data_IF_668116092798
#
_entry.id   IF_668116092798
#
_cell.length_a   1.000
_cell.length_b   1.000
_cell.length_c   1.000
_cell.angle_alpha   90.00
_cell.angle_beta   90.00
_cell.angle_gamma   90.00
#
_symmetry.space_group_name_H-M   'P 1'
#
loop_
_entity.id
_entity.type
_entity.pdbx_description
1 polymer ?
#
# COMPACT_ATOMS: atom_id res chain seq x y z
N UNK A 1 48.50 -13.27 -80.71
CA UNK A 1 47.54 -12.59 -81.24
C UNK A 1 46.31 -12.01 -79.95
N UNK A 2 46.64 -11.08 -79.91
CA UNK A 2 45.61 -10.06 -80.45
C UNK A 2 43.99 -9.93 -79.85
N UNK A 3 43.98 -9.30 -79.21
CA UNK A 3 42.47 -8.92 -78.91
C UNK A 3 41.52 -8.35 -79.78
N UNK A 4 40.26 -8.46 -79.44
CA UNK A 4 39.16 -7.90 -80.52
C UNK A 4 38.74 -7.09 -80.03
N UNK A 5 38.43 -5.59 -80.82
CA UNK A 5 37.57 -4.50 -80.72
C UNK A 5 37.39 -3.54 -79.60
N UNK A 6 38.00 -2.42 -79.79
CA UNK A 6 37.90 -1.39 -78.33
C UNK A 6 36.82 -0.42 -79.37
N UNK A 7 35.01 -0.59 -79.27
CA UNK A 7 34.20 0.50 -79.48
C UNK A 7 34.60 1.82 -79.46
N UNK A 8 34.68 2.68 -79.92
CA UNK A 8 34.81 4.28 -79.52
C UNK A 8 33.42 4.77 -79.03
N UNK A 9 33.17 4.90 -77.81
CA UNK A 9 31.46 5.84 -77.79
C UNK A 9 31.99 7.39 -77.47
N UNK A 10 30.83 7.87 -78.64
CA UNK A 10 31.18 9.29 -78.89
C UNK A 10 31.04 10.35 -77.32
N UNK A 11 31.87 11.06 -77.35
CA UNK A 11 31.24 12.17 -75.96
C UNK A 11 30.54 13.15 -76.53
N UNK A 12 29.35 13.31 -76.92
CA UNK A 12 28.05 14.11 -76.75
C UNK A 12 27.58 14.43 -75.38
N UNK A 13 28.36 14.83 -74.49
CA UNK A 13 27.33 15.21 -72.97
C UNK A 13 25.55 16.16 -73.50
N UNK A 14 24.61 15.22 -73.78
CA UNK A 14 23.68 15.22 -73.36
C UNK A 14 23.55 15.85 -72.15
N UNK A 15 23.12 16.67 -71.77
CA UNK A 15 23.11 17.48 -70.61
C UNK A 15 21.76 16.52 -69.77
N UNK A 16 22.02 15.58 -68.95
CA UNK A 16 20.94 15.09 -67.91
C UNK A 16 20.71 16.36 -66.67
N UNK A 17 19.87 17.04 -66.35
CA UNK A 17 19.27 17.59 -65.18
C UNK A 17 19.40 16.47 -64.42
N UNK A 18 19.76 16.55 -63.56
CA UNK A 18 19.45 16.08 -62.07
C UNK A 18 17.81 15.97 -61.88
N UNK A 19 17.21 15.42 -61.87
CA UNK A 19 15.83 15.23 -61.20
C UNK A 19 16.11 15.24 -59.93
N UNK A 20 15.71 16.39 -59.34
CA UNK A 20 15.33 17.02 -57.91
C UNK A 20 14.92 15.59 -57.36
N UNK A 21 15.13 14.98 -56.28
CA UNK A 21 14.51 14.43 -55.33
C UNK A 21 13.81 15.45 -54.79
N UNK A 22 12.08 15.24 -55.05
CA UNK A 22 11.00 15.75 -53.86
C UNK A 22 11.23 15.67 -52.76
N UNK A 23 12.16 17.01 -52.02
CA UNK A 23 12.05 17.22 -50.55
C UNK A 23 10.61 17.35 -49.81
N UNK A 24 10.65 16.47 -48.94
CA UNK A 24 9.54 16.13 -48.17
C UNK A 24 9.63 17.25 -46.94
N UNK A 25 8.83 18.49 -47.85
CA UNK A 25 8.55 19.55 -47.38
C UNK A 25 7.46 19.16 -45.90
N UNK A 26 7.42 18.84 -44.80
CA UNK A 26 7.10 18.82 -43.88
C UNK A 26 6.25 20.42 -42.82
N UNK A 27 5.82 20.88 -44.05
CA UNK A 27 4.95 22.02 -43.34
C UNK A 27 3.90 21.76 -42.49
N UNK A 28 3.68 22.08 -41.31
CA UNK A 28 2.70 21.88 -40.32
C UNK A 28 1.44 22.28 -40.96
N UNK A 29 0.89 21.80 -40.97
CA UNK A 29 -0.51 21.64 -40.99
C UNK A 29 -1.10 22.60 -40.04
N UNK A 30 -1.68 23.70 -40.82
CA UNK A 30 -2.89 24.43 -39.58
C UNK A 30 -3.83 23.13 -39.11
N UNK A 31 -4.15 23.05 -37.34
CA UNK A 31 -5.02 22.48 -36.84
C UNK A 31 -6.33 22.72 -37.06
N UNK A 32 -7.28 21.48 -37.80
CA UNK A 32 -8.57 22.14 -37.99
C UNK A 32 -9.49 22.11 -37.07
N UNK A 33 -10.09 23.41 -36.78
CA UNK A 33 -10.95 23.87 -35.79
C UNK A 33 -12.28 23.02 -35.51
N UNK A 34 -12.66 21.85 -36.18
CA UNK A 34 -13.68 21.20 -36.24
C UNK A 34 -13.18 20.00 -35.84
N UNK A 35 -12.13 19.33 -34.99
CA UNK A 35 -11.55 18.92 -35.30
C UNK A 35 -11.74 18.06 -33.32
N UNK A 36 -12.31 16.93 -32.99
CA UNK A 36 -12.99 16.63 -32.08
C UNK A 36 -12.12 16.63 -31.26
N UNK A 37 -12.29 17.99 -29.93
CA UNK A 37 -11.68 18.02 -28.55
C UNK A 37 -10.67 16.73 -27.85
N UNK A 38 -9.61 16.93 -28.43
CA UNK A 38 -8.60 15.87 -27.76
C UNK A 38 -8.97 15.44 -26.10
N UNK A 39 -8.87 14.42 -25.75
CA UNK A 39 -9.55 14.13 -24.46
C UNK A 39 -8.72 14.74 -23.33
N UNK A 40 -8.55 15.56 -22.90
CA UNK A 40 -7.76 16.44 -21.77
C UNK A 40 -7.90 16.34 -20.07
N UNK A 41 -6.85 16.23 -19.55
CA UNK A 41 -6.74 15.56 -18.58
C UNK A 41 -6.11 17.11 -17.89
N UNK A 42 -6.23 17.23 -16.13
CA UNK A 42 -5.82 18.23 -15.69
C UNK A 42 -4.43 18.28 -15.23
N UNK A 43 -3.82 19.29 -15.31
CA UNK A 43 -2.34 19.09 -15.45
C UNK A 43 -1.53 18.65 -14.13
N UNK A 44 -2.17 19.00 -13.30
CA UNK A 44 -1.84 18.88 -11.63
C UNK A 44 -2.02 17.63 -11.19
N UNK A 45 -3.26 17.00 -11.99
CA UNK A 45 -3.71 15.16 -11.59
C UNK A 45 -2.52 14.70 -11.90
N UNK A 46 -1.86 15.00 -13.48
CA UNK A 46 -0.97 13.70 -14.02
C UNK A 46 0.31 14.35 -13.40
N UNK A 47 0.60 15.78 -13.16
CA UNK A 47 2.16 16.35 -11.99
C UNK A 47 1.85 15.18 -10.96
N UNK A 48 0.70 15.09 -9.94
CA UNK A 48 0.22 14.45 -9.06
C UNK A 48 0.61 13.25 -9.23
N UNK A 49 0.03 12.01 -9.70
CA UNK A 49 0.32 11.01 -10.29
C UNK A 49 1.58 10.50 -11.01
N UNK A 50 2.49 11.88 -11.60
CA UNK A 50 3.79 11.05 -11.80
C UNK A 50 4.68 11.25 -10.26
N UNK A 51 4.31 12.09 -9.33
CA UNK A 51 5.08 11.49 -7.90
C UNK A 51 5.60 12.85 -7.42
N UNK A 52 5.30 14.04 -8.14
CA UNK A 52 6.31 15.09 -8.03
C UNK A 52 5.68 15.91 -7.12
N UNK A 53 4.37 15.84 -6.29
CA UNK A 53 3.85 16.94 -5.05
C UNK A 53 2.32 16.27 -4.94
N UNK A 54 1.72 16.42 -3.69
CA UNK A 54 0.34 16.85 -3.34
C UNK A 54 -0.68 17.41 -4.53
N UNK A 55 -1.88 17.16 -5.24
CA UNK A 55 -2.47 17.83 -5.93
C UNK A 55 -2.56 19.58 -5.88
N UNK A 56 -2.57 19.99 -4.48
CA UNK A 56 -2.67 21.67 -4.49
C UNK A 56 -1.21 21.96 -4.61
N UNK A 57 0.18 21.08 -4.21
CA UNK A 57 0.95 21.87 -4.18
C UNK A 57 1.52 21.79 -5.54
N UNK A 58 0.90 21.17 -6.62
CA UNK A 58 0.68 20.93 -8.13
C UNK A 58 0.07 22.56 -8.45
N UNK A 59 -0.87 22.52 -7.78
CA UNK A 59 -1.84 23.55 -8.25
C UNK A 59 -0.61 25.12 -8.18
N UNK A 60 -0.36 25.06 -7.12
CA UNK A 60 0.71 26.07 -6.72
C UNK A 60 1.68 26.50 -7.35
N UNK A 61 2.31 25.30 -7.78
CA UNK A 61 3.47 25.22 -8.66
C UNK A 61 2.91 25.42 -9.98
N UNK A 62 1.98 25.70 -10.30
CA UNK A 62 1.32 25.61 -11.77
C UNK A 62 1.35 27.33 -11.94
N UNK A 63 0.45 27.70 -10.70
CA UNK A 63 0.80 29.27 -9.94
C UNK A 63 1.64 29.85 -9.97
N UNK A 64 3.07 29.23 -10.41
CA UNK A 64 4.12 30.28 -9.73
C UNK A 64 4.37 30.49 -11.35
N UNK A 65 3.77 30.20 -12.34
CA UNK A 65 4.75 30.29 -13.78
C UNK A 65 5.78 29.00 -14.33
N UNK A 66 5.91 28.38 -13.45
CA UNK A 66 7.21 27.67 -13.49
C UNK A 66 7.10 26.16 -14.63
N UNK A 67 5.62 26.06 -15.11
CA UNK A 67 5.20 24.91 -15.93
C UNK A 67 4.73 25.42 -17.02
N UNK A 68 5.74 25.06 -18.36
CA UNK A 68 5.42 25.31 -19.47
C UNK A 68 4.73 24.37 -20.02
N UNK A 69 3.71 24.47 -21.22
CA UNK A 69 3.29 23.36 -21.86
C UNK A 69 3.30 24.00 -23.34
N UNK A 70 4.03 23.27 -23.78
CA UNK A 70 4.45 23.10 -25.51
C UNK A 70 5.18 24.91 -25.50
N UNK A 71 5.78 25.01 -24.53
CA UNK A 71 6.60 26.25 -24.85
C UNK A 71 5.95 27.59 -23.84
N UNK A 72 4.36 27.51 -23.65
CA UNK A 72 3.62 28.62 -22.90
C UNK A 72 3.47 28.20 -21.42
N UNK A 73 3.67 29.33 -20.48
CA UNK A 73 3.11 29.04 -19.29
C UNK A 73 1.76 28.80 -19.24
N UNK A 74 1.99 27.35 -18.42
CA UNK A 74 0.47 26.99 -17.64
C UNK A 74 -0.44 27.53 -16.40
N UNK A 75 -1.56 27.71 -16.91
CA UNK A 75 -1.99 28.84 -15.69
C UNK A 75 -3.20 27.46 -15.04
N UNK A 76 -3.69 27.86 -13.81
CA UNK A 76 -3.89 26.91 -13.18
C UNK A 76 -5.63 26.47 -13.80
N UNK A 77 -5.68 25.36 -13.81
CA UNK A 77 -6.39 24.38 -14.33
C UNK A 77 -6.45 23.94 -15.69
N UNK A 78 -5.28 24.08 -16.37
CA UNK A 78 -4.91 23.91 -17.53
C UNK A 78 -4.98 22.27 -17.48
N UNK A 79 -5.56 22.32 -18.85
CA UNK A 79 -5.74 20.70 -19.30
C UNK A 79 -4.36 20.25 -20.39
N UNK A 80 -4.15 19.61 -20.24
CA UNK A 80 -3.24 18.24 -21.04
C UNK A 80 -3.21 17.01 -21.35
N UNK A 81 -2.56 17.00 -23.17
CA UNK A 81 -3.32 16.00 -23.60
C UNK A 81 -1.87 14.98 -24.08
N UNK A 82 -1.86 14.26 -24.65
CA UNK A 82 -0.82 12.85 -24.57
C UNK A 82 0.37 13.36 -25.44
N UNK A 83 0.28 14.25 -26.32
CA UNK A 83 1.09 15.21 -27.50
C UNK A 83 1.64 16.50 -27.26
N UNK A 84 1.75 16.63 -25.78
CA UNK A 84 1.77 18.08 -25.12
C UNK A 84 3.37 18.26 -24.35
N UNK A 85 3.98 18.52 -25.35
CA UNK A 85 5.50 18.75 -23.86
C UNK A 85 5.19 19.49 -22.58
N UNK A 86 5.27 18.99 -21.48
CA UNK A 86 5.15 19.62 -19.93
C UNK A 86 6.59 20.00 -19.78
N UNK A 87 7.33 21.29 -19.13
CA UNK A 87 8.29 20.95 -19.05
C UNK A 87 8.23 21.51 -17.29
N UNK A 88 9.62 21.91 -16.40
CA UNK A 88 9.20 22.42 -15.23
C UNK A 88 10.49 22.85 -15.32
N UNK A 89 10.61 23.98 -14.75
CA UNK A 89 12.06 24.56 -15.15
C UNK A 89 12.75 24.73 -16.35
N UNK A 90 12.16 24.63 -18.01
CA UNK A 90 12.49 23.43 -19.28
C UNK A 90 13.04 23.01 -19.04
N UNK A 91 13.28 21.72 -17.93
CA UNK A 91 12.91 19.91 -18.04
C UNK A 91 11.87 19.43 -18.28
N UNK A 92 12.05 18.67 -19.55
CA UNK A 92 10.68 17.88 -20.29
C UNK A 92 10.43 16.69 -18.56
N UNK A 93 9.34 16.71 -18.43
CA UNK A 93 8.56 15.88 -17.64
C UNK A 93 7.86 14.71 -18.49
N UNK A 94 7.87 13.33 -17.91
CA UNK A 94 7.06 12.44 -18.73
C UNK A 94 5.36 12.18 -17.87
N UNK A 95 4.68 12.30 -18.10
CA UNK A 95 3.42 12.21 -17.46
C UNK A 95 2.88 11.33 -17.82
N UNK A 96 2.51 10.49 -17.03
CA UNK A 96 1.69 8.91 -17.02
C UNK A 96 -0.08 8.64 -17.89
N UNK A 97 -0.26 9.37 -19.31
CA UNK A 97 -0.96 9.06 -19.89
C UNK A 97 -1.54 8.21 -19.89
N UNK A 98 -1.08 6.99 -20.45
CA UNK A 98 -1.02 5.54 -19.99
C UNK A 98 -1.56 4.74 -18.81
N UNK A 99 -2.31 3.98 -18.93
CA UNK A 99 -3.27 3.71 -17.34
C UNK A 99 -2.35 2.37 -17.14
N UNK A 100 -0.96 2.64 -16.43
CA UNK A 100 -0.31 1.17 -16.02
C UNK A 100 -1.41 0.57 -14.46
N UNK A 101 -1.31 -0.96 -14.60
CA UNK A 101 -2.07 -1.05 -13.52
C UNK A 101 -1.59 -0.64 -12.22
N UNK A 102 -1.89 -0.14 -11.51
CA UNK A 102 -2.44 0.18 -9.92
C UNK A 102 -1.75 -1.03 -8.88
N UNK A 103 -0.93 -0.13 -8.17
CA UNK A 103 -0.88 -1.33 -7.03
C UNK A 103 -1.41 -0.47 -5.69
N UNK A 104 -1.54 -1.60 -5.13
CA UNK A 104 -2.25 -1.52 -3.97
C UNK A 104 -1.14 -2.25 -3.07
N UNK A 105 -0.94 -1.84 -1.68
CA UNK A 105 -0.17 -2.19 -0.46
C UNK A 105 -1.63 -3.02 0.93
N UNK A 106 -1.61 -3.78 0.96
CA UNK A 106 -1.50 -3.89 2.51
C UNK A 106 -0.92 -3.49 3.70
N UNK A 107 -1.33 -2.79 4.43
CA UNK A 107 -0.48 -2.19 5.32
C UNK A 107 -1.51 -2.54 6.89
N UNK A 108 -0.79 -3.53 8.47
CA UNK A 108 -1.39 -3.69 9.38
C UNK A 108 -0.92 -3.02 10.11
N UNK A 109 -1.16 -1.51 10.42
CA UNK A 109 -1.31 -0.32 10.74
C UNK A 109 -1.36 -0.59 12.78
N UNK A 110 0.23 -0.05 12.82
CA UNK A 110 0.18 -0.07 14.63
C UNK A 110 -0.44 0.95 15.28
N UNK A 111 -0.45 0.94 16.31
CA UNK A 111 -0.79 2.14 17.05
C UNK A 111 0.66 3.16 17.13
N UNK A 112 0.41 3.81 17.76
CA UNK A 112 1.46 5.37 17.59
C UNK A 112 1.67 5.93 16.22
N UNK A 113 1.55 5.35 15.19
CA UNK A 113 1.15 6.23 13.58
C UNK A 113 0.50 7.38 13.26
N UNK A 114 0.45 7.96 12.75
CA UNK A 114 0.07 9.02 11.89
C UNK A 114 -0.80 8.61 10.45
N UNK A 115 -1.48 9.23 10.02
CA UNK A 115 -1.69 8.94 8.81
C UNK A 115 -1.50 10.26 8.10
N UNK A 116 -0.91 10.80 7.53
CA UNK A 116 -0.32 11.85 7.24
C UNK A 116 1.23 11.81 6.10
N UNK A 117 1.45 12.89 5.43
CA UNK A 117 2.55 12.52 4.74
C UNK A 117 3.25 14.14 5.27
N UNK A 118 2.56 15.54 5.58
CA UNK A 118 3.52 16.37 6.31
C UNK A 118 2.85 16.47 7.79
N UNK A 119 3.59 16.75 8.97
CA UNK A 119 3.18 16.36 10.02
C UNK A 119 3.80 17.71 10.92
N UNK A 120 3.21 18.95 11.39
CA UNK A 120 3.85 19.67 12.13
C UNK A 120 4.35 19.45 13.16
N UNK A 121 3.90 18.38 14.07
CA UNK A 121 4.53 17.91 15.54
C UNK A 121 5.77 16.68 15.19
N UNK A 122 5.95 16.50 13.61
CA UNK A 122 7.46 15.49 13.07
C UNK A 122 6.91 14.16 13.75
N UNK A 123 5.84 14.17 13.92
CA UNK A 123 5.41 12.32 14.71
C UNK A 123 5.73 11.22 13.88
N UNK A 124 5.54 9.81 13.79
CA UNK A 124 6.32 8.91 13.61
C UNK A 124 5.10 8.50 12.06
N UNK A 125 5.04 8.79 10.64
CA UNK A 125 4.42 8.65 9.77
C UNK A 125 4.16 7.06 9.05
N UNK A 126 2.98 6.72 8.77
CA UNK A 126 3.15 5.54 8.07
C UNK A 126 3.60 5.46 6.58
N UNK A 127 3.73 6.70 6.19
CA UNK A 127 4.43 6.90 5.19
C UNK A 127 6.03 6.84 4.81
N UNK A 128 6.47 7.00 6.41
CA UNK A 128 8.26 6.30 6.69
C UNK A 128 8.43 5.40 6.33
N UNK A 129 7.68 4.12 6.52
CA UNK A 129 8.10 2.94 5.95
C UNK A 129 7.75 2.24 4.92
N UNK A 130 7.29 2.74 3.67
CA UNK A 130 6.57 2.67 2.71
C UNK A 130 7.54 2.18 1.27
N UNK A 131 7.53 1.12 0.79
CA UNK A 131 8.54 0.85 -0.47
C UNK A 131 8.36 1.82 -1.65
N UNK A 132 9.85 1.78 -2.14
CA UNK A 132 9.31 3.20 -3.22
C UNK A 132 8.97 2.81 -4.50
N UNK A 133 8.43 3.54 -4.79
CA UNK A 133 7.63 3.18 -6.18
C UNK A 133 8.43 4.36 -7.10
N UNK A 134 8.49 4.06 -8.64
CA UNK A 134 9.00 4.85 -9.93
C UNK A 134 7.81 5.49 -10.37
N UNK A 135 8.31 6.80 -10.70
CA UNK A 135 7.42 7.21 -11.49
C UNK A 135 5.70 7.45 -10.81
N UNK A 136 5.61 7.24 -9.29
CA UNK A 136 4.44 7.07 -8.92
C UNK A 136 4.34 7.23 -7.23
N UNK A 137 3.54 7.57 -6.72
CA UNK A 137 3.39 7.87 -5.29
C UNK A 137 2.27 6.72 -4.04
N UNK A 138 2.61 6.59 -3.46
CA UNK A 138 1.54 5.96 -2.34
C UNK A 138 0.69 6.88 -2.13
N UNK A 139 -0.76 6.70 -2.09
CA UNK A 139 -1.97 7.63 -1.41
C UNK A 139 -2.53 6.56 -0.58
N UNK A 140 -2.44 7.18 0.92
CA UNK A 140 -3.25 6.47 1.84
C UNK A 140 -5.00 6.25 1.36
N UNK A 141 -5.57 4.99 1.20
CA UNK A 141 -7.32 5.03 1.34
C UNK A 141 -7.49 4.89 2.80
N UNK A 142 -8.69 6.21 3.09
CA UNK A 142 -8.87 6.65 4.23
C UNK A 142 -7.37 7.11 5.51
N UNK A 143 -8.38 7.37 6.48
CA UNK A 143 -7.07 7.52 7.91
C UNK A 143 -7.49 6.32 8.68
N UNK A 144 -6.65 6.40 9.89
CA UNK A 144 -6.94 5.73 10.81
C UNK A 144 -6.17 6.52 12.01
N UNK A 145 -6.43 6.76 12.86
CA UNK A 145 -6.26 7.73 14.20
C UNK A 145 -4.88 7.28 14.78
N UNK A 146 -4.26 7.82 15.73
CA UNK A 146 -3.09 7.46 16.26
C UNK A 146 -3.09 6.14 17.28
N UNK A 147 -4.00 6.05 17.42
CA UNK A 147 -4.82 5.09 18.30
C UNK A 147 -5.33 4.00 18.11
N UNK A 148 -5.20 3.85 16.73
CA UNK A 148 -5.67 2.96 15.79
C UNK A 148 -5.27 2.35 15.02
N UNK A 149 -5.76 0.51 15.18
CA UNK A 149 -4.58 -0.04 14.94
C UNK A 149 -5.08 -0.77 12.95
N UNK A 150 -4.47 -2.09 12.47
CA UNK A 150 -5.22 -2.58 11.84
C UNK A 150 -5.06 -2.44 10.48
N UNK A 151 -6.27 -2.41 9.44
CA UNK A 151 -5.95 -2.52 8.11
C UNK A 151 -6.11 -1.09 7.60
N UNK A 152 -4.96 -0.60 6.67
CA UNK A 152 -4.65 0.73 5.98
C UNK A 152 -3.98 0.14 4.91
N UNK A 153 -4.94 0.44 3.66
CA UNK A 153 -4.55 0.40 2.72
C UNK A 153 -3.91 1.67 1.86
N UNK A 154 -2.72 1.00 1.26
CA UNK A 154 -2.52 2.44 0.40
C UNK A 154 -2.69 1.39 -1.74
N UNK A 155 -2.90 2.92 -2.51
CA UNK A 155 -2.48 2.89 -3.77
C UNK A 155 -1.53 3.78 -4.47
N UNK A 156 -1.30 3.18 -5.60
CA UNK A 156 -1.49 4.77 -6.78
C UNK A 156 -1.89 5.58 -7.65
N UNK A 157 -2.71 4.59 -7.69
CA UNK A 157 -4.62 5.09 -8.35
C UNK A 157 -5.11 6.37 -7.55
N UNK A 158 -5.05 7.24 -7.57
CA UNK A 158 -6.30 7.97 -6.73
C UNK A 158 -7.57 7.77 -7.22
N UNK A 159 -7.92 7.48 -7.81
CA UNK A 159 -9.23 6.90 -8.89
C UNK A 159 -10.01 6.29 -7.69
N UNK A 160 -8.81 5.05 -7.88
CA UNK A 160 -9.19 3.93 -7.12
C UNK A 160 -9.30 4.31 -4.97
N UNK A 161 -8.63 5.22 -5.03
CA UNK A 161 -8.44 5.33 -3.70
C UNK A 161 -10.04 6.39 -3.42
N UNK A 162 -10.38 7.34 -4.55
CA UNK A 162 -11.90 7.91 -4.30
C UNK A 162 -12.91 7.31 -3.80
N UNK A 163 -12.71 5.93 -5.14
CA UNK A 163 -13.91 5.10 -4.65
C UNK A 163 -14.22 4.74 -3.97
N UNK A 164 -13.03 4.42 -2.80
CA UNK A 164 -13.13 3.54 -1.13
C UNK A 164 -13.47 4.98 -0.17
N UNK A 165 -12.83 5.68 -1.00
CA UNK A 165 -13.07 7.19 0.52
C UNK A 165 -14.22 7.92 0.33
N UNK A 166 -14.98 8.21 -0.74
CA UNK A 166 -16.25 9.06 -0.72
C UNK A 166 -17.48 8.63 -0.60
N UNK A 167 -18.01 9.36 0.45
CA UNK A 167 -18.87 8.89 1.54
C UNK A 167 -20.52 8.36 -0.01
N UNK A 168 -20.22 8.78 -0.86
CA UNK A 168 -21.58 8.49 -2.02
C UNK A 168 -21.77 6.46 -2.35
N UNK A 169 -20.68 6.25 -2.27
CA UNK A 169 -19.76 4.46 -2.63
C UNK A 169 -20.48 3.87 -1.42
N UNK A 170 -20.92 4.76 -0.12
CA UNK A 170 -21.06 3.36 1.24
C UNK A 170 -19.74 2.29 0.90
N UNK A 171 -18.77 2.72 1.48
CA UNK A 171 -17.65 1.62 1.15
C UNK A 171 -17.68 1.00 2.58
N UNK A 172 -18.09 -0.26 2.98
CA UNK A 172 -18.19 -0.65 4.39
C UNK A 172 -16.35 -0.75 4.88
N UNK A 173 -16.49 -0.22 6.33
CA UNK A 173 -15.28 -0.43 6.89
C UNK A 173 -15.97 -0.86 8.65
N UNK A 174 -14.96 -2.40 8.86
CA UNK A 174 -15.71 -3.18 9.79
C UNK A 174 -14.59 -2.67 10.70
N UNK A 175 -15.16 -3.19 12.02
CA UNK A 175 -13.89 -3.02 13.19
C UNK A 175 -14.32 -4.29 14.26
N UNK A 176 -12.98 -4.53 14.77
CA UNK A 176 -13.31 -5.03 15.77
C UNK A 176 -12.76 -4.13 17.15
N UNK A 177 -13.77 -4.23 18.15
CA UNK A 177 -13.71 -2.82 19.36
C UNK A 177 -13.62 -3.77 20.58
N UNK A 178 -12.58 -3.53 21.34
CA UNK A 178 -12.73 -4.09 22.89
C UNK A 178 -13.11 -2.54 23.80
N UNK A 179 -14.20 -2.81 24.04
CA UNK A 179 -14.52 -1.82 25.21
C UNK A 179 -14.50 -2.18 26.88
N UNK A 180 -14.05 -1.26 27.69
CA UNK A 180 -14.56 -1.73 29.20
C UNK A 180 -16.24 -1.66 29.53
N UNK A 181 -16.31 -2.75 29.86
CA UNK A 181 -18.04 -2.92 30.40
C UNK A 181 -18.33 -3.69 29.52
N UNK A 182 -19.84 -3.95 28.82
CA UNK A 182 -20.77 -4.65 28.27
C UNK A 182 -21.56 -3.77 28.08
N UNK A 183 -22.51 -3.80 26.48
CA UNK A 183 -23.90 -3.07 25.99
C UNK A 183 -24.92 -4.35 26.39
N UNK A 184 -25.33 -3.76 26.86
CA UNK A 184 -27.07 -4.27 26.90
C UNK A 184 -27.70 -4.52 26.04
N UNK A 185 -28.61 -5.92 25.39
CA UNK A 185 -29.40 -5.47 24.23
C UNK A 185 -30.10 -4.32 23.84
N UNK A 186 -30.59 -3.06 25.04
CA UNK A 186 -31.44 -2.48 24.37
C UNK A 186 -30.43 -1.40 23.83
N UNK A 187 -29.21 -0.97 24.25
CA UNK A 187 -28.26 -0.13 23.67
C UNK A 187 -27.38 -0.88 22.59
N UNK A 188 -27.57 -1.89 21.87
CA UNK A 188 -26.74 -2.75 20.60
C UNK A 188 -28.04 -2.06 19.82
N UNK A 189 -29.59 -2.07 20.04
CA UNK A 189 -30.63 -2.21 19.34
C UNK A 189 -30.39 -0.41 19.06
N UNK A 190 -30.52 0.06 20.20
CA UNK A 190 -30.28 2.18 19.92
C UNK A 190 -29.31 2.26 19.10
N UNK A 191 -27.84 1.67 19.27
CA UNK A 191 -26.51 1.54 17.95
C UNK A 191 -27.01 1.68 16.62
N UNK A 192 -27.91 0.85 16.88
CA UNK A 192 -28.39 0.03 15.06
C UNK A 192 -29.65 1.44 14.35
N UNK A 193 -30.16 1.46 15.42
CA UNK A 193 -31.13 2.54 15.20
C UNK A 193 -30.61 3.98 14.71
N UNK A 194 -29.73 4.31 15.64
CA UNK A 194 -28.90 5.51 15.67
C UNK A 194 -28.96 6.35 16.93
N UNK A 195 -28.18 7.33 16.87
CA UNK A 195 -28.05 8.22 17.95
C UNK A 195 -27.44 9.08 17.67
N UNK A 196 -27.87 10.65 18.49
CA UNK A 196 -27.50 11.85 18.05
C UNK A 196 -25.77 12.10 18.70
N UNK A 197 -25.50 12.39 17.87
CA UNK A 197 -23.80 13.35 17.97
C UNK A 197 -23.76 14.47 18.24
N UNK A 198 -22.33 15.10 18.43
CA UNK A 198 -21.95 16.48 18.21
C UNK A 198 -22.21 16.88 16.84
N UNK A 199 -21.95 16.46 15.83
CA UNK A 199 -21.62 16.35 14.24
C UNK A 199 -23.17 16.20 14.13
N UNK A 200 -24.08 15.39 14.61
CA UNK A 200 -25.39 15.12 13.53
C UNK A 200 -25.21 13.64 13.83
N UNK A 201 -26.67 12.60 13.89
CA UNK A 201 -26.99 11.19 14.11
C UNK A 201 -25.99 10.51 13.35
N UNK A 202 -25.48 9.05 14.13
CA UNK A 202 -25.04 8.02 13.61
C UNK A 202 -25.22 7.00 14.48
N UNK A 203 -25.14 5.89 13.62
CA UNK A 203 -25.46 4.53 13.65
C UNK A 203 -23.98 3.60 13.21
N UNK A 204 -24.56 2.15 13.92
CA UNK A 204 -23.99 0.94 13.39
C UNK A 204 -24.96 0.19 12.32
N UNK A 205 -23.92 0.17 10.92
CA UNK A 205 -24.90 -0.77 10.21
C UNK A 205 -25.16 -2.58 10.74
N UNK A 206 -23.94 -2.78 11.52
CA UNK A 206 -24.31 -4.13 12.02
C UNK A 206 -23.18 -4.16 13.53
N UNK A 207 -23.73 -4.29 14.71
CA UNK A 207 -22.93 -4.60 15.49
C UNK A 207 -23.26 -6.22 15.87
N UNK A 208 -21.95 -6.82 16.23
CA UNK A 208 -22.15 -7.85 16.94
C UNK A 208 -21.37 -8.24 18.37
N UNK A 209 -21.84 -9.03 19.42
CA UNK A 209 -20.37 -9.26 20.58
C UNK A 209 -19.84 -10.97 20.04
N UNK A 210 -18.72 -10.35 20.51
CA UNK A 210 -17.19 -11.32 20.12
C UNK A 210 -17.04 -12.29 21.12
N UNK A 211 -17.91 -11.78 22.42
CA UNK A 211 -17.28 -12.47 23.64
C UNK A 211 -16.43 -11.91 24.49
N UNK A 212 -15.42 -12.26 25.63
CA UNK A 212 -14.74 -11.17 26.63
C UNK A 212 -14.59 -12.13 27.81
N UNK A 213 -13.90 -11.54 28.47
CA UNK A 213 -13.33 -11.90 29.66
C UNK A 213 -12.97 -10.79 30.82
N UNK A 214 -14.03 -10.92 31.69
CA UNK A 214 -14.28 -9.77 32.79
C UNK A 214 -14.82 -9.15 32.90
N UNK A 215 -14.04 -7.48 32.30
CA UNK A 215 -14.77 -6.33 32.47
C UNK A 215 -14.46 -5.92 30.82
N UNK A 216 -13.95 -6.74 30.43
CA UNK A 216 -13.86 -6.69 28.97
C UNK A 216 -14.35 -7.08 27.54
N UNK A 217 -15.48 -6.83 27.01
CA UNK A 217 -15.98 -7.37 25.93
C UNK A 217 -15.58 -6.71 24.51
N UNK A 218 -15.28 -7.92 23.56
CA UNK A 218 -15.11 -7.75 22.27
C UNK A 218 -16.50 -7.54 21.17
N UNK A 219 -16.53 -6.70 20.58
CA UNK A 219 -17.78 -5.96 19.36
C UNK A 219 -17.11 -6.44 18.05
N UNK A 220 -17.90 -7.06 16.69
CA UNK A 220 -17.39 -6.42 15.43
C UNK A 220 -18.74 -5.27 15.21
N UNK A 221 -18.02 -4.06 14.87
CA UNK A 221 -18.95 -3.03 13.97
C UNK A 221 -18.85 -2.88 12.48
N UNK A 222 -19.74 -2.42 11.82
CA UNK A 222 -19.55 -2.43 10.38
C UNK A 222 -20.33 -1.10 9.99
N UNK A 223 -19.63 0.08 9.49
CA UNK A 223 -20.20 1.37 8.89
C UNK A 223 -19.90 1.77 7.93
N UNK A 224 -20.62 2.31 7.36
CA UNK A 224 -20.38 3.09 5.62
C UNK A 224 -19.91 4.58 5.11
N UNK A 225 -19.73 4.74 6.63
CA UNK A 225 -18.82 6.11 6.98
C UNK A 225 -17.75 6.50 7.81
N UNK A 226 -17.27 7.17 8.06
CA UNK A 226 -16.33 7.28 8.43
C UNK A 226 -15.50 9.02 8.97
N UNK A 227 -16.54 9.51 9.45
CA UNK A 227 -16.79 11.09 10.44
C UNK A 227 -15.61 10.44 11.50
N UNK A 228 -14.92 11.41 12.03
CA UNK A 228 -13.82 11.51 13.01
C UNK A 228 -14.24 11.11 14.27
N UNK A 229 -13.17 9.91 14.50
CA UNK A 229 -13.71 8.93 15.80
C UNK A 229 -15.01 8.43 15.68
N UNK A 230 -15.62 8.35 14.88
CA UNK A 230 -17.10 7.85 15.10
C UNK A 230 -17.39 6.86 15.53
N UNK A 231 -16.52 5.79 15.45
CA UNK A 231 -16.92 4.41 16.45
C UNK A 231 -16.85 4.32 18.51
N UNK A 232 -15.70 5.63 18.14
CA UNK A 232 -15.58 5.56 19.81
C UNK A 232 -16.53 6.35 20.46
N UNK A 233 -16.99 7.48 19.00
CA UNK A 233 -18.17 8.79 19.75
C UNK A 233 -19.46 7.77 20.27
N UNK A 234 -19.47 6.73 19.08
CA UNK A 234 -21.02 6.02 19.78
C UNK A 234 -20.85 5.01 20.39
N UNK A 235 -19.63 4.88 20.77
CA UNK A 235 -19.42 3.55 22.89
C UNK A 235 -19.17 4.35 23.43
N UNK A 236 -18.64 5.72 23.65
CA UNK A 236 -18.53 7.09 24.82
C UNK A 236 -20.22 7.78 25.11
N UNK A 237 -20.92 7.64 24.21
CA UNK A 237 -22.24 8.02 24.47
C UNK A 237 -23.24 7.22 25.33
N UNK A 238 -22.78 6.20 25.63
CA UNK A 238 -23.28 4.90 26.52
C UNK A 238 -22.53 5.24 27.88
N UNK A 239 -21.04 5.63 28.06
CA UNK A 239 -19.93 5.62 28.77
C UNK A 239 -19.32 4.23 28.70
N UNK A 240 -19.38 3.74 27.92
CA UNK A 240 -18.48 2.62 27.64
C UNK A 240 -17.09 2.86 27.05
N UNK A 241 -15.91 2.90 27.56
CA UNK A 241 -14.78 3.50 26.72
C UNK A 241 -13.89 2.26 25.91
N UNK A 242 -13.66 3.08 24.63
CA UNK A 242 -13.06 1.95 23.74
C UNK A 242 -11.55 1.68 23.73
N UNK A 243 -11.25 0.66 24.77
CA UNK A 243 -9.69 0.47 25.05
C UNK A 243 -8.61 -0.07 23.69
N UNK A 244 -9.64 -0.84 22.78
CA UNK A 244 -8.73 -1.19 21.32
C UNK A 244 -9.63 -0.57 20.52
N UNK A 245 -9.43 -0.28 19.18
CA UNK A 245 -9.82 -0.56 17.62
C UNK A 245 -8.58 -0.69 16.97
N UNK A 246 -9.36 -1.93 15.97
CA UNK A 246 -8.34 -2.48 14.95
C UNK A 246 -9.54 -2.44 13.48
N UNK A 247 -9.44 -1.66 12.67
CA UNK A 247 -9.81 -2.49 11.69
C UNK A 247 -9.61 -3.29 10.83
N UNK A 248 -10.50 -4.52 10.84
CA UNK A 248 -10.90 -6.06 10.27
C UNK A 248 -10.92 -5.65 8.53
N UNK A 249 -11.92 -4.77 7.46
CA UNK A 249 -12.27 -4.94 6.77
C UNK A 249 -12.35 -3.52 6.40
N UNK A 250 -11.88 -3.68 4.84
CA UNK A 250 -12.74 -2.05 4.14
C UNK A 250 -12.92 -2.16 2.87
N UNK A 251 -14.42 -2.62 2.36
CA UNK A 251 -14.33 -2.71 1.31
C UNK A 251 -14.89 -4.08 1.23
N UNK A 252 -14.12 -4.43 0.15
CA UNK A 252 -14.19 -6.26 0.12
C UNK A 252 -12.34 -6.72 0.19
N UNK A 253 -11.45 -5.96 0.44
CA UNK A 253 -10.42 -6.04 1.23
C UNK A 253 -10.05 -6.35 2.84
N UNK A 254 -10.28 -7.66 2.99
CA UNK A 254 -9.61 -8.36 4.51
C UNK A 254 -8.39 -8.07 4.96
N UNK A 255 -8.02 -7.63 6.25
CA UNK A 255 -6.79 -7.77 7.07
C UNK A 255 -6.01 -9.60 6.90
N UNK A 256 -5.71 -9.86 5.83
CA UNK A 256 -4.74 -11.17 6.24
C UNK A 256 -4.27 -11.50 7.45
N UNK A 257 -4.73 -12.48 8.52
CA UNK A 257 -4.19 -13.23 9.08
C UNK A 257 -2.68 -13.34 9.30
N UNK A 258 -2.29 -13.59 8.14
CA UNK A 258 -0.51 -13.81 7.89
C UNK A 258 -0.05 -12.57 8.05
N UNK A 259 -0.74 -11.50 8.20
CA UNK A 259 -0.16 -9.79 8.20
C UNK A 259 0.01 -9.34 9.70
N UNK A 260 1.41 -9.43 10.39
CA UNK A 260 1.34 -9.22 11.85
C UNK A 260 1.40 -7.59 11.77
N UNK A 261 1.21 -6.97 13.05
CA UNK A 261 1.32 -5.85 13.28
C UNK A 261 2.66 -4.96 13.09
N UNK A 262 2.63 -3.90 11.96
CA UNK A 262 3.70 -3.79 11.37
C UNK A 262 4.44 -4.00 10.09
N UNK A 263 3.80 -5.27 9.83
CA UNK A 263 3.85 -6.03 8.40
C UNK A 263 2.84 -5.44 7.42
N UNK A 264 3.68 -5.35 5.86
CA UNK A 264 3.04 -4.88 4.96
C UNK A 264 3.14 -5.97 3.75
N UNK A 265 2.16 -5.65 2.62
CA UNK A 265 2.04 -6.90 1.90
C UNK A 265 1.18 -6.17 0.17
N UNK A 266 2.12 -6.43 -0.78
CA UNK A 266 1.30 -6.04 -2.44
C UNK A 266 0.66 -6.69 -2.65
N UNK A 267 -0.64 -6.51 -3.35
CA UNK A 267 -2.07 -7.61 -3.58
C UNK A 267 -1.21 -7.87 -4.92
N UNK A 268 -1.83 -8.81 -5.94
CA UNK A 268 -1.19 -9.70 -6.89
C UNK A 268 -2.40 -9.07 -7.90
N UNK A 269 -1.44 -8.76 -9.03
CA UNK A 269 -2.34 -8.16 -10.14
C UNK A 269 -3.68 -8.72 -10.73
N UNK A 270 -4.20 -9.85 -10.35
CA UNK A 270 -5.77 -10.46 -10.43
C UNK A 270 -6.39 -9.93 -9.19
N UNK A 271 -5.71 -10.02 -7.66
CA UNK A 271 -6.70 -9.35 -7.36
C UNK A 271 -6.28 -7.69 -7.02
N UNK A 272 -5.76 -7.28 -7.73
CA UNK A 272 -6.13 -5.54 -7.99
C UNK A 272 -7.20 -5.74 -9.31
N UNK A 273 -6.71 -6.51 -10.29
CA UNK A 273 -8.15 -6.01 -10.99
C UNK A 273 -9.46 -6.64 -10.67
N UNK A 274 -9.31 -7.27 -10.01
CA UNK A 274 -10.72 -7.45 -9.20
C UNK A 274 -11.27 -6.34 -8.42
N UNK A 275 -10.45 -5.97 -7.64
CA UNK A 275 -10.73 -4.39 -6.99
C UNK A 275 -10.62 -3.67 -8.20
N UNK A 276 -10.52 -2.90 -9.19
CA UNK A 276 -10.98 -2.15 -9.97
C UNK A 276 -12.18 -2.70 -10.89
N UNK A 277 -12.44 -3.43 -10.71
CA UNK A 277 -14.18 -4.06 -11.47
C UNK A 277 -14.73 -4.14 -10.71
N UNK A 278 -14.63 -4.27 -9.34
CA UNK A 278 -15.64 -3.88 -8.00
C UNK A 278 -16.21 -2.86 -7.60
N UNK A 279 -15.00 -1.98 -7.51
CA UNK A 279 -14.85 -0.29 -7.60
C UNK A 279 -15.36 0.34 -9.26
N UNK A 280 -15.85 -0.53 -10.38
CA UNK A 280 -16.84 0.17 -11.45
C UNK A 280 -15.35 0.54 -12.41
N UNK A 281 -14.09 0.41 -11.97
CA UNK A 281 -13.04 1.13 -12.85
C UNK A 281 -12.23 0.40 -14.31
N UNK A 282 -12.11 0.46 -15.18
CA UNK A 282 -11.13 -0.51 -16.59
C UNK A 282 -10.29 -1.00 -16.02
N UNK A 283 -9.82 -1.95 -15.87
CA UNK A 283 -8.76 -2.40 -15.47
C UNK A 283 -7.76 -2.41 -17.06
N UNK A 284 -6.31 -1.82 -16.83
CA UNK A 284 -5.84 -1.65 -18.31
C UNK A 284 -5.60 -2.83 -18.65
N UNK A 285 -5.98 -2.82 -20.17
CA UNK A 285 -5.67 -3.91 -21.28
C UNK A 285 -4.06 -3.74 -21.85
N UNK A 286 -2.81 -3.80 -21.12
CA UNK A 286 -2.31 -3.74 -21.17
C UNK A 286 -1.53 -5.28 -20.90
N UNK A 287 -0.62 -5.89 -21.69
CA UNK A 287 -0.41 -7.36 -21.14
C UNK A 287 0.31 -6.93 -19.93
N UNK A 288 -0.26 -7.75 -18.64
CA UNK A 288 0.12 -7.62 -17.60
C UNK A 288 1.50 -8.32 -17.84
N UNK A 289 2.65 -7.71 -17.45
CA UNK A 289 4.28 -8.48 -17.97
C UNK A 289 4.74 -9.58 -16.95
N UNK A 290 4.74 -10.83 -17.54
CA UNK A 290 4.93 -12.09 -17.02
C UNK A 290 5.76 -12.27 -16.06
N UNK A 291 5.65 -11.98 -14.98
CA UNK A 291 6.23 -12.12 -13.92
C UNK A 291 6.64 -12.79 -13.08
N UNK A 292 8.19 -13.31 -13.22
CA UNK A 292 8.67 -14.58 -12.72
C UNK A 292 8.31 -15.11 -11.32
N UNK A 293 7.81 -16.37 -11.25
CA UNK A 293 6.96 -16.88 -9.93
C UNK A 293 7.59 -16.38 -9.11
N UNK A 294 9.28 -16.00 -8.53
CA UNK A 294 10.16 -15.83 -7.16
C UNK A 294 9.82 -14.17 -7.54
N UNK A 295 9.18 -13.47 -8.15
CA UNK A 295 8.52 -11.99 -7.90
C UNK A 295 7.14 -12.04 -7.65
N UNK A 296 6.17 -12.70 -8.11
CA UNK A 296 4.92 -13.55 -7.56
C UNK A 296 5.23 -13.53 -6.41
N UNK A 297 5.44 -14.27 -5.95
CA UNK A 297 5.74 -14.86 -4.51
C UNK A 297 6.78 -13.59 -3.58
N UNK A 298 7.34 -13.08 -3.49
CA UNK A 298 7.67 -12.06 -3.36
C UNK A 298 7.00 -10.59 -2.80
N UNK A 299 6.02 -10.47 -3.92
CA UNK A 299 5.43 -9.77 -3.95
C UNK A 299 4.17 -10.34 -2.90
N UNK A 300 4.12 -11.25 -3.26
CA UNK A 300 2.28 -11.83 -2.20
C UNK A 300 2.95 -12.11 -0.70
N UNK A 301 4.05 -11.93 -0.65
CA UNK A 301 4.86 -12.27 1.26
C UNK A 301 4.78 -11.10 1.90
N UNK A 302 4.47 -11.44 2.96
CA UNK A 302 4.20 -10.44 3.80
C UNK A 302 5.24 -9.54 4.16
N UNK A 303 6.12 -8.72 4.18
CA UNK A 303 7.10 -8.03 4.85
C UNK A 303 7.24 -7.31 5.99
N UNK A 304 8.24 -6.71 6.46
CA UNK A 304 8.84 -5.62 7.60
C UNK A 304 9.12 -4.73 6.85
N UNK A 305 8.94 -3.39 6.88
CA UNK A 305 9.38 -2.48 6.27
C UNK A 305 10.89 -1.85 6.46
N UNK A 306 11.63 -1.71 5.82
CA UNK A 306 12.87 -1.08 6.14
C UNK A 306 13.11 0.14 6.44
N UNK A 307 12.97 0.29 7.44
CA UNK A 307 13.00 1.97 8.41
C UNK A 307 13.96 2.39 7.78
N UNK A 308 14.07 4.21 7.65
CA UNK A 308 15.34 4.78 7.38
C UNK A 308 15.42 5.23 8.60
N UNK A 309 16.58 5.63 8.50
CA UNK A 309 17.53 6.46 9.59
C UNK A 309 16.56 7.48 10.68
N UNK A 310 16.44 8.24 10.18
CA UNK A 310 15.26 9.57 10.37
C UNK A 310 13.99 9.13 10.96
N UNK A 311 13.44 8.04 10.25
CA UNK A 311 12.21 7.39 10.62
C UNK A 311 12.21 6.66 11.87
N UNK A 312 13.47 5.61 12.47
CA UNK A 312 13.74 5.17 13.02
C UNK A 312 13.92 5.85 14.76
N UNK A 313 14.39 7.13 14.97
CA UNK A 313 14.67 8.04 15.39
C UNK A 313 13.05 8.48 15.90
N UNK A 314 12.30 8.98 15.34
CA UNK A 314 11.01 8.96 15.43
C UNK A 314 10.05 8.07 16.08
N UNK A 315 10.60 6.67 15.72
CA UNK A 315 9.69 5.49 16.32
C UNK A 315 9.91 5.73 17.54
N UNK A 316 11.34 5.71 18.06
CA UNK A 316 11.84 5.17 19.50
C UNK A 316 11.45 5.97 20.31
N UNK A 317 10.91 7.35 20.03
CA UNK A 317 10.38 8.45 21.00
C UNK A 317 8.42 7.93 20.69
N UNK A 318 8.21 7.33 20.39
CA UNK A 318 6.55 6.94 20.23
C UNK A 318 6.55 5.64 21.03
N UNK A 319 7.70 4.67 20.79
CA UNK A 319 7.43 3.30 21.71
C UNK A 319 7.77 3.52 22.71
N UNK A 320 8.50 4.41 23.46
CA UNK A 320 8.65 5.20 24.98
C UNK A 320 7.10 5.52 25.30
N UNK A 321 6.75 6.49 24.40
CA UNK A 321 5.32 7.38 25.25
C UNK A 321 4.78 6.37 25.48
N UNK A 322 4.40 5.23 24.33
CA UNK A 322 3.28 4.24 24.44
C UNK A 322 3.50 3.66 25.63
N UNK A 323 5.04 3.22 25.72
CA UNK A 323 5.44 2.09 26.67
C UNK A 323 4.74 2.94 28.42
N UNK A 324 5.19 4.44 28.53
CA UNK A 324 4.91 5.20 29.63
C UNK A 324 3.16 5.08 29.91
N UNK A 325 2.52 5.41 28.70
CA UNK A 325 0.73 5.55 28.67
C UNK A 325 0.52 3.89 29.36
N UNK A 326 0.88 3.00 28.74
CA UNK A 326 0.37 1.55 29.06
C UNK A 326 0.54 1.38 30.66
N UNK A 327 1.61 1.76 31.32
CA UNK A 327 2.18 1.58 32.51
C UNK A 327 1.50 2.43 33.51
N UNK A 328 1.02 3.54 32.98
CA UNK A 328 0.08 4.33 33.54
C UNK A 328 -1.03 4.30 33.82
N UNK A 329 -1.79 3.57 32.94
CA UNK A 329 -2.83 2.47 32.99
C UNK A 329 -2.73 1.69 33.70
N UNK A 330 -1.75 1.01 33.85
CA UNK A 330 -1.68 -0.48 34.92
C UNK A 330 -1.39 0.01 36.04
N UNK A 331 -0.89 1.07 36.65
CA UNK A 331 -0.70 1.56 37.53
C UNK A 331 -1.93 2.61 38.49
N UNK A 332 -2.77 3.10 37.69
CA UNK A 332 -4.11 3.36 37.95
C UNK A 332 -5.46 2.37 37.89
N UNK A 333 -5.33 1.19 37.26
CA UNK A 333 -6.30 0.52 37.01
C UNK A 333 -7.11 0.78 38.84
N UNK A 334 -8.56 0.84 38.48
CA UNK A 334 -9.09 0.49 39.98
C UNK A 334 -8.85 -0.85 40.70
N UNK A 335 -8.52 -0.78 41.86
CA UNK A 335 -8.65 -1.45 42.53
C UNK A 335 -9.71 -2.16 42.98
N UNK A 336 -9.90 -3.79 42.98
CA UNK A 336 -11.53 -4.40 42.65
C UNK A 336 -11.46 -4.06 44.43
N UNK A 337 -12.60 -3.67 45.11
CA UNK A 337 -12.92 -3.58 46.70
C UNK A 337 -13.85 -4.86 46.82
N UNK A 338 -13.12 -6.01 47.21
CA UNK A 338 -13.73 -7.26 47.99
C UNK A 338 -14.33 -6.84 49.40
N UNK A 339 -15.48 -7.11 49.48
CA UNK A 339 -16.07 -6.32 50.98
C UNK A 339 -17.20 -6.83 51.03
N UNK A 340 -17.71 -8.11 51.61
CA UNK A 340 -18.65 -8.77 52.12
C UNK A 340 -18.28 -10.24 52.33
N UNK A 341 -18.88 -10.95 53.59
CA UNK A 341 -19.27 -10.42 54.87
C UNK A 341 -18.55 -11.27 56.28
N UNK A 342 -18.98 -11.06 57.06
CA UNK A 342 -18.82 -11.63 58.57
C UNK A 342 -18.51 -12.73 58.95
N UNK A 343 -18.10 -13.29 59.68
CA UNK A 343 -18.71 -14.23 61.14
C UNK A 343 -17.21 -13.85 61.85
N UNK A 344 -17.09 -13.17 63.46
CA UNK A 344 -16.24 -13.51 64.32
C UNK A 344 -16.62 -14.84 65.31
N UNK A 345 -15.85 -15.48 66.06
CA UNK A 345 -15.45 -15.64 67.30
C UNK A 345 -14.51 -15.32 68.20
N UNK A 346 -14.64 -14.80 69.68
CA UNK A 346 -12.99 -14.01 70.11
C UNK A 346 -13.27 -16.25 70.56
N UNK A 347 -12.09 -16.51 71.39
CA UNK A 347 -11.63 -17.57 72.19
C UNK A 347 -10.37 -16.96 72.88
N UNK A 348 -10.13 -17.33 74.38
CA UNK A 348 -9.11 -17.06 75.04
C UNK A 348 -8.64 -18.18 75.81
N UNK A 349 -7.08 -18.44 75.73
CA UNK A 349 -6.18 -18.89 76.63
C UNK A 349 -4.72 -18.66 76.39
N UNK A 350 -3.93 -18.47 76.72
CA UNK A 350 -3.73 -18.92 78.37
C UNK A 350 -2.50 -20.03 78.68
N UNK A 351 -1.34 -19.13 79.17
CA UNK A 351 0.07 -19.72 79.99
C UNK A 351 0.59 -20.75 79.08
N UNK A 352 1.92 -21.22 79.26
CA UNK A 352 3.24 -20.00 80.22
C UNK A 352 4.37 -20.41 79.66
N UNK A 353 5.63 -19.86 80.31
CA UNK A 353 6.60 -20.56 79.97
C UNK A 353 6.81 -21.48 80.13
N UNK A 354 8.37 -21.57 79.06
CA UNK A 354 9.39 -22.60 79.95
C UNK A 354 10.82 -22.35 78.97
N UNK A 355 11.71 -22.76 79.62
CA UNK A 355 13.20 -21.72 79.13
C UNK A 355 14.46 -23.15 79.08
N UNK A 356 15.19 -22.28 78.66
CA UNK A 356 16.81 -22.52 78.37
C UNK A 356 17.17 -23.37 76.73
N UNK A 357 18.19 -22.61 76.57
CA UNK A 357 18.62 -23.26 75.08
C UNK A 357 19.78 -22.37 74.14
N UNK A 358 20.87 -21.99 74.92
CA UNK A 358 21.93 -21.00 74.47
C UNK A 358 22.73 -22.14 73.56
N UNK A 359 22.76 -21.93 72.49
CA UNK A 359 23.96 -22.03 71.59
C UNK A 359 24.62 -21.06 70.39
N UNK A 360 25.83 -20.62 70.47
CA UNK A 360 25.77 -18.83 69.87
C UNK A 360 26.71 -19.79 68.85
N UNK A 361 26.58 -18.99 67.32
CA UNK A 361 27.70 -18.79 66.55
C UNK A 361 27.34 -17.96 65.68
N UNK A 362 27.92 -16.97 64.99
CA UNK A 362 29.25 -15.74 64.44
C UNK A 362 29.20 -15.95 63.85
N UNK A 363 29.85 -14.90 63.54
CA UNK A 363 30.36 -14.00 62.11
C UNK A 363 31.63 -14.58 61.75
N UNK A 364 31.57 -14.55 60.32
CA UNK A 364 33.29 -14.00 59.52
C UNK A 364 33.72 -15.39 59.40
N UNK A 365 35.19 -15.08 58.96
CA UNK A 365 34.89 -14.56 57.89
C UNK A 365 36.51 -14.80 56.92
N UNK A 366 36.41 -14.67 55.79
CA UNK A 366 37.71 -13.99 55.26
C UNK A 366 39.01 -15.30 54.79
N UNK A 367 39.69 -14.70 53.55
CA UNK A 367 41.62 -14.22 53.38
C UNK A 367 42.44 -15.58 53.04
N UNK A 368 42.99 -14.99 52.20
CA UNK A 368 44.30 -15.58 51.85
C UNK A 368 44.66 -16.71 50.98
N UNK A 369 45.38 -17.05 50.24
CA UNK A 369 46.27 -16.60 49.47
C UNK A 369 47.01 -17.74 47.69
N UNK A 370 47.86 -17.24 47.19
CA UNK A 370 48.75 -16.39 47.15
C UNK A 370 49.28 -16.86 45.19
N UNK A 371 49.74 -15.92 44.70
CA UNK A 371 51.15 -16.47 43.61
C UNK A 371 50.12 -16.90 42.14
N UNK A 372 50.13 -16.25 41.11
CA UNK A 372 50.38 -15.27 40.16
C UNK A 372 49.01 -15.03 39.50
N UNK A 373 49.30 -13.86 38.83
CA UNK A 373 50.14 -12.54 38.19
C UNK A 373 50.06 -11.64 37.54
N UNK A 374 50.93 -10.65 36.60
CA UNK A 374 51.20 -9.82 35.56
C UNK A 374 51.72 -9.98 34.65
N UNK A 375 50.92 -8.86 33.55
CA UNK A 375 50.82 -7.62 33.14
C UNK A 375 50.21 -7.25 32.34
N UNK A 376 49.23 -6.35 32.27
CA UNK A 376 49.22 -4.80 32.12
C UNK A 376 49.42 -4.67 30.74
N UNK A 377 48.53 -4.09 29.59
CA UNK A 377 47.82 -3.27 29.34
C UNK A 377 49.07 -1.99 28.46
N UNK A 378 49.28 -1.41 27.06
CA UNK A 378 48.42 -0.47 27.20
C UNK A 378 47.42 -0.32 25.58
N UNK A 379 47.34 1.21 24.86
CA UNK A 379 46.71 1.18 24.12
C UNK A 379 47.69 2.41 23.36
N UNK A 380 47.48 2.30 21.78
CA UNK A 380 47.67 3.29 21.36
C UNK A 380 46.89 3.15 19.96
N UNK A 381 46.51 3.93 18.66
CA UNK A 381 46.55 5.40 18.27
C UNK A 381 47.45 5.57 17.47
N UNK A 382 47.01 6.47 16.18
CA UNK A 382 47.83 6.68 14.66
C UNK A 382 46.97 5.62 13.91
N UNK A 383 46.98 5.72 12.66
CA UNK A 383 46.58 6.79 11.34
C UNK A 383 48.29 7.28 11.17
N UNK A 384 47.99 7.22 9.46
CA UNK A 384 48.95 7.87 8.50
C UNK A 384 49.69 6.62 8.01
N UNK A 385 50.08 6.45 6.12
CA UNK A 385 49.41 6.97 5.05
C UNK A 385 49.50 6.35 3.88
N UNK A 386 49.12 6.81 2.73
CA UNK A 386 49.48 6.35 0.99
C UNK A 386 50.74 5.49 0.87
N UNK A 387 50.14 4.52 0.01
CA UNK A 387 50.53 4.90 -1.64
C UNK A 387 49.91 3.22 -2.48
N UNK A 388 49.08 3.22 -3.78
CA UNK A 388 49.25 4.02 -4.78
C UNK A 388 50.55 3.09 -5.92
N UNK A 389 50.05 3.12 -7.23
CA UNK A 389 50.71 1.99 -8.28
C UNK A 389 49.96 0.87 -8.41
N UNK A 390 50.09 0.21 -9.53
CA UNK A 390 49.82 0.49 -11.11
C UNK A 390 49.50 -0.76 -11.66
N UNK A 391 49.17 -0.91 -12.72
CA UNK A 391 49.08 -1.94 -13.86
C UNK A 391 48.28 -2.74 -13.62
N UNK A 392 47.43 -3.09 -14.93
CA UNK A 392 47.39 -3.11 -16.14
C UNK A 392 48.55 -3.64 -17.43
N UNK A 393 48.17 -5.07 -17.33
CA UNK A 393 48.64 -5.73 -18.52
C UNK A 393 47.66 -7.18 -18.69
N UNK A 394 47.07 -7.12 -20.04
CA UNK A 394 47.00 -8.13 -21.12
C UNK A 394 48.04 -9.30 -20.92
N UNK A 395 48.00 -10.24 -21.69
CA UNK A 395 46.92 -10.86 -22.37
C UNK A 395 46.84 -12.01 -23.44
N UNK A 396 45.78 -12.20 -24.42
CA UNK A 396 46.15 -13.69 -25.49
C UNK A 396 45.51 -14.85 -24.57
N UNK A 397 45.66 -15.72 -26.16
CA UNK A 397 44.60 -17.09 -26.30
C UNK A 397 43.59 -17.30 -25.79
N UNK A 398 42.78 -17.73 -27.26
CA UNK A 398 42.94 -18.14 -28.44
C UNK A 398 42.69 -19.68 -28.54
N UNK A 399 41.68 -20.97 -28.66
CA UNK A 399 41.71 -21.81 -29.17
C UNK A 399 40.29 -22.76 -29.38
N UNK A 400 40.38 -22.32 -30.72
CA UNK A 400 38.95 -23.15 -31.51
C UNK A 400 39.30 -25.19 -31.36
N UNK A 401 38.26 -25.49 -31.18
CA UNK A 401 38.60 -26.61 -32.43
C UNK A 401 37.14 -27.72 -31.72
N UNK A 402 36.07 -28.06 -32.57
CA UNK A 402 35.48 -29.14 -33.40
C UNK A 402 35.96 -30.45 -32.33
N UNK A 403 34.66 -31.51 -32.52
CA UNK A 403 33.49 -31.64 -33.06
C UNK A 403 33.17 -33.03 -33.15
N UNK A 404 32.11 -33.68 -33.22
CA UNK A 404 31.82 -34.96 -33.90
C UNK A 404 31.76 -35.98 -32.17
N UNK A 405 30.55 -37.36 -31.92
CA UNK A 405 30.05 -37.90 -32.74
C UNK A 405 29.18 -38.72 -31.49
N UNK A 406 27.55 -38.92 -31.79
CA UNK A 406 26.86 -39.28 -32.75
C UNK A 406 26.13 -40.73 -32.29
N UNK A 407 24.69 -40.62 -32.85
CA UNK A 407 24.07 -41.82 -32.18
C UNK A 407 23.04 -41.39 -31.91
N UNK A 408 21.56 -41.81 -31.73
CA UNK A 408 20.57 -42.44 -33.13
C UNK A 408 19.30 -42.39 -33.19
N UNK A 409 19.04 -42.16 -34.38
CA UNK A 409 17.51 -42.80 -34.89
C UNK A 409 16.54 -43.30 -34.36
N UNK A 410 15.22 -42.75 -34.12
CA UNK A 410 14.44 -43.42 -34.94
C UNK A 410 12.77 -41.90 -34.87
N UNK A 411 12.29 -42.83 -35.99
CA UNK A 411 11.70 -41.55 -37.26
C UNK A 411 10.01 -42.55 -37.42
N UNK A 412 8.56 -41.86 -36.60
CA UNK A 412 7.20 -41.98 -37.42
C UNK A 412 6.99 -43.13 -38.10
N UNK A 413 5.12 -43.30 -37.75
CA UNK A 413 4.30 -42.36 -38.57
C UNK A 413 3.21 -42.01 -37.97
N UNK A 414 2.25 -40.98 -38.77
CA UNK A 414 1.08 -40.60 -38.17
C UNK A 414 0.20 -41.63 -38.90
N UNK A 415 -1.45 -41.39 -38.54
CA UNK A 415 -2.88 -41.02 -38.98
C UNK A 415 -3.73 -41.74 -38.87
N UNK A 416 -5.20 -41.60 -39.24
CA UNK A 416 -6.27 -40.48 -38.84
C UNK A 416 -7.36 -40.76 -38.26
N UNK A 417 -8.89 -40.75 -38.78
CA UNK A 417 -10.34 -40.23 -38.07
C UNK A 417 -10.60 -39.66 -37.45
N UNK A 418 -11.50 -38.86 -37.03
CA UNK A 418 -12.62 -38.90 -37.96
C UNK A 418 -13.59 -38.38 -37.85
N UNK A 419 -14.60 -37.46 -37.71
CA UNK A 419 -15.59 -36.47 -36.81
C UNK A 419 -17.20 -37.24 -36.83
N UNK A 420 -17.72 -37.27 -35.92
CA UNK A 420 -19.15 -37.36 -35.75
C UNK A 420 -19.55 -36.36 -34.07
N UNK A 421 -20.59 -36.05 -34.08
CA UNK A 421 -22.02 -35.22 -34.56
C UNK A 421 -22.47 -35.09 -33.31
N UNK A 422 -23.30 -33.96 -33.54
CA UNK A 422 -24.36 -33.25 -32.62
C UNK A 422 -26.06 -34.23 -33.07
N UNK A 423 -26.68 -34.44 -32.04
CA UNK A 423 -28.08 -34.36 -31.86
C UNK A 423 -29.23 -33.99 -31.48
N UNK A 424 -30.04 -33.14 -32.27
CA UNK A 424 -30.94 -32.07 -32.14
C UNK A 424 -32.07 -33.00 -31.34
N UNK A 425 -33.20 -32.46 -30.48
CA UNK A 425 -34.54 -33.05 -30.13
C UNK A 425 -35.01 -32.06 -28.56
N UNK A 426 -35.96 -31.18 -28.79
CA UNK A 426 -37.10 -30.81 -29.66
C UNK A 426 -37.97 -30.01 -28.67
N UNK A 427 -39.12 -29.54 -29.19
CA UNK A 427 -40.40 -29.43 -29.41
C UNK A 427 -40.65 -28.71 -27.30
N UNK A 428 -41.36 -27.63 -27.22
CA UNK A 428 -42.60 -26.94 -28.09
C UNK A 428 -42.49 -25.64 -28.79
N UNK A 429 -43.37 -24.91 -30.08
CA UNK A 429 -44.02 -24.39 -30.17
C UNK A 429 -45.72 -24.14 -30.12
N UNK A 430 -46.49 -23.17 -29.50
CA UNK A 430 -47.40 -22.44 -30.15
C UNK A 430 -47.37 -20.72 -29.74
N UNK A 431 -47.62 -20.12 -30.71
CA UNK A 431 -49.03 -19.78 -31.13
C UNK A 431 -50.02 -19.31 -30.47
N UNK A 432 -50.48 -18.13 -30.01
CA UNK A 432 -50.72 -17.56 -31.41
C UNK A 432 -51.60 -15.78 -31.02
N UNK A 433 -51.03 -14.27 -31.94
CA UNK A 433 -51.95 -13.91 -32.41
C UNK A 433 -52.80 -12.97 -31.66
N UNK A 434 -52.45 -11.72 -31.78
CA UNK A 434 -53.02 -10.21 -32.04
C UNK A 434 -53.19 -9.16 -30.96
N UNK A 435 -52.60 -8.18 -30.98
CA UNK A 435 -52.99 -6.75 -30.98
C UNK A 435 -53.94 -6.56 -30.71
N UNK A 436 -54.57 -5.56 -29.74
CA UNK A 436 -55.38 -4.32 -29.92
C UNK A 436 -55.06 -3.00 -28.46
N UNK A 437 -54.87 -2.32 -29.13
CA UNK A 437 -54.51 -0.81 -28.04
C UNK A 437 -56.47 -0.74 -28.07
N UNK A 438 -57.07 0.18 -26.89
CA UNK A 438 -57.70 1.54 -27.64
C UNK A 438 -57.24 2.67 -26.43
N UNK A 439 -57.48 3.65 -26.70
CA UNK A 439 -57.15 4.98 -26.47
C UNK A 439 -57.93 5.77 -25.12
N UNK A 440 -57.52 6.53 -24.69
CA UNK A 440 -58.24 7.60 -24.35
C UNK A 440 -59.44 7.90 -23.04
N UNK A 441 -59.27 8.31 -22.07
CA UNK A 441 -59.93 8.98 -21.08
C UNK A 441 -59.43 9.94 -19.85
N UNK A 442 -58.90 10.88 -19.52
CA UNK A 442 -59.93 12.37 -20.09
C UNK A 442 -58.73 13.26 -19.86
#
# INVERSE_FOLDING_TARGET
>A
MARPFKQQRDPQRGIKTPVKRPTTSFTKLEADPDAPAQPTQRLHKLLALAGLGSRRDMEALVGSGRITINGVVASIGAGVSANDVVRLDSRPIQLPFEAELAKVLIYHKPEGEIVSQDDPEKRASVFDKLPRVKGAKWIAIGRLDINTSGLLLFTTSGELANRFMHPRYEVEREYAVRIFGELTEGQILQLKEGIELEDGPANFDHISPQGGEGSNHWYQVILREGRNREVRRLFEAFQLPVSRLMRVRFGPVNLPPRIKRGMMMELEPKEVINLLEWAGLEAPKAPLRQRSAREIEKAAAPFTPKLSKQAQQRLSGVEAQVTELTSYEQRNAPKEVDGETRRGLKESSGRENDTRGSVRRGAGPSLAERLTGTERKPRGRNSIDRHAFERQTSDIATAERESKTGRGADVRPRKPVGPKKNPNKRIRQASDIVDTQPKAKR
#
